data_IF_106815214120
#
_entry.id   IF_106815214120
#
_cell.length_a   1.000
_cell.length_b   1.000
_cell.length_c   1.000
_cell.angle_alpha   90.00
_cell.angle_beta   90.00
_cell.angle_gamma   90.00
#
_symmetry.space_group_name_H-M   'P 1'
#
loop_
_entity.id
_entity.type
_entity.pdbx_description
1 polymer ?
#
# COMPACT_ATOMS: atom_id res chain seq x y z
N UNK A 1 -8.84 8.97 -17.32
CA UNK A 1 -9.83 8.97 -16.14
C UNK A 1 -8.94 9.00 -15.06
N UNK A 2 -8.99 9.49 -13.92
CA UNK A 2 -8.18 8.88 -12.80
C UNK A 2 -9.09 8.86 -11.65
N UNK A 3 -8.84 8.00 -10.84
CA UNK A 3 -9.33 8.10 -9.28
C UNK A 3 -8.78 9.65 -8.20
N UNK A 4 -9.92 10.20 -8.18
CA UNK A 4 -9.43 11.47 -7.79
C UNK A 4 -10.33 11.17 -6.24
N UNK A 5 -9.86 12.38 -5.19
CA UNK A 5 -10.98 12.32 -4.14
C UNK A 5 -11.99 13.29 -4.03
N UNK A 6 -13.20 12.62 -3.24
CA UNK A 6 -14.26 14.00 -3.77
C UNK A 6 -13.76 15.64 -2.87
N UNK A 7 -13.99 16.35 -3.55
CA UNK A 7 -14.34 17.69 -3.03
C UNK A 7 -12.39 18.16 -2.39
N UNK A 8 -11.64 17.44 -3.76
CA UNK A 8 -9.83 17.83 -3.29
C UNK A 8 -10.15 19.60 -4.50
N UNK A 9 -9.85 20.32 -3.78
CA UNK A 9 -9.79 21.33 -5.09
C UNK A 9 -8.14 21.46 -5.68
N UNK A 10 -7.53 20.97 -5.14
CA UNK A 10 -6.13 20.26 -6.55
C UNK A 10 -6.09 18.93 -7.08
N UNK A 11 -7.00 18.53 -7.14
CA UNK A 11 -7.45 17.18 -8.09
C UNK A 11 -6.24 16.36 -7.36
N UNK A 12 -6.46 15.65 -5.60
CA UNK A 12 -5.42 15.17 -5.38
C UNK A 12 -5.68 13.13 -5.79
N UNK A 13 -4.64 13.10 -6.82
CA UNK A 13 -5.14 11.51 -7.34
C UNK A 13 -4.71 10.10 -5.79
N UNK A 14 -5.78 9.65 -6.02
CA UNK A 14 -6.32 8.49 -4.82
C UNK A 14 -5.34 7.43 -5.59
N UNK A 15 -4.35 7.25 -6.43
CA UNK A 15 -3.81 6.40 -7.10
C UNK A 15 -3.07 6.87 -7.94
N UNK A 16 -1.30 6.71 -7.57
CA UNK A 16 0.08 6.88 -8.03
C UNK A 16 0.27 5.65 -9.10
N UNK A 17 0.62 5.57 -10.22
CA UNK A 17 0.77 4.00 -10.93
C UNK A 17 2.30 4.29 -11.14
N UNK A 18 3.16 3.47 -11.51
CA UNK A 18 4.47 4.21 -11.54
C UNK A 18 4.76 2.75 -12.98
N UNK A 19 5.25 2.90 -13.58
CA UNK A 19 5.62 2.74 -15.05
C UNK A 19 6.87 4.00 -16.20
N UNK A 20 7.27 3.13 -17.06
CA UNK A 20 7.72 4.53 -18.14
C UNK A 20 6.32 4.80 -19.15
N UNK A 21 6.23 6.15 -19.23
CA UNK A 21 5.74 6.91 -20.29
C UNK A 21 5.99 6.80 -21.33
N UNK A 22 6.96 5.55 -21.91
CA UNK A 22 7.13 5.33 -23.73
C UNK A 22 7.40 4.23 -23.79
N UNK A 23 7.48 2.96 -22.77
CA UNK A 23 7.24 1.59 -22.95
C UNK A 23 6.03 1.12 -23.20
N UNK A 24 5.77 0.20 -24.29
CA UNK A 24 4.33 -0.37 -24.11
C UNK A 24 4.75 -1.66 -23.99
N UNK A 25 6.05 -2.04 -24.25
CA UNK A 25 6.17 -3.60 -23.79
C UNK A 25 6.11 -4.08 -22.80
N UNK A 26 5.47 -3.48 -21.62
CA UNK A 26 5.55 -3.52 -20.29
C UNK A 26 4.53 -4.87 -20.02
N UNK A 27 4.42 -5.92 -19.59
CA UNK A 27 4.43 -6.95 -19.17
C UNK A 27 2.97 -6.48 -18.63
N UNK A 28 2.13 -7.61 -18.28
CA UNK A 28 0.75 -7.05 -17.88
C UNK A 28 0.73 -7.04 -16.15
N UNK A 29 1.47 -6.13 -15.73
CA UNK A 29 2.20 -5.61 -13.94
C UNK A 29 1.67 -4.45 -14.14
N UNK A 30 1.24 -3.93 -13.50
CA UNK A 30 0.94 -2.88 -12.83
C UNK A 30 1.98 -2.61 -11.07
N UNK A 31 2.56 -1.53 -11.18
CA UNK A 31 2.99 -0.94 -10.16
C UNK A 31 2.40 -0.09 -9.61
N UNK A 32 1.67 0.50 -8.13
CA UNK A 32 1.04 1.16 -7.62
C UNK A 32 0.91 1.87 -6.32
N UNK A 33 0.73 2.77 -6.13
CA UNK A 33 0.37 3.25 -4.59
C UNK A 33 -0.92 4.15 -4.35
N UNK A 34 -1.72 3.86 -3.14
CA UNK A 34 -3.02 4.51 -2.83
C UNK A 34 -2.27 5.65 -1.61
N UNK A 35 -3.42 6.66 -2.06
CA UNK A 35 -3.57 7.74 -1.26
C UNK A 35 -4.36 8.43 -0.55
N UNK A 36 -4.42 8.78 0.74
CA UNK A 36 -5.47 8.62 1.71
C UNK A 36 -5.81 10.28 1.13
N UNK A 37 -7.27 11.03 1.37
CA UNK A 37 -8.05 12.46 1.10
C UNK A 37 -6.85 13.93 1.25
N UNK A 38 -5.77 13.43 2.67
CA UNK A 38 -4.51 14.19 2.93
C UNK A 38 -3.52 13.95 1.92
N UNK A 39 -3.76 13.01 0.91
CA UNK A 39 -2.81 13.13 0.08
C UNK A 39 -0.95 11.87 0.77
N UNK A 40 -1.14 11.81 1.88
CA UNK A 40 -0.86 10.49 2.93
C UNK A 40 -0.60 9.28 2.22
N UNK A 41 0.47 8.80 1.78
CA UNK A 41 0.65 7.07 1.38
C UNK A 41 0.05 6.35 2.47
N UNK A 42 -1.01 5.45 1.91
CA UNK A 42 -1.38 4.11 2.92
C UNK A 42 -0.28 3.52 2.54
N UNK A 43 0.01 2.84 3.73
CA UNK A 43 0.96 1.65 3.93
C UNK A 43 1.14 0.28 3.15
N UNK A 44 1.61 0.00 2.10
CA UNK A 44 1.70 -1.25 1.24
C UNK A 44 1.35 -2.39 1.91
N UNK A 45 1.83 -2.46 3.08
CA UNK A 45 1.09 -3.75 4.01
C UNK A 45 -0.15 -4.21 4.42
N UNK A 46 -0.54 -2.85 4.77
CA UNK A 46 -2.11 -2.36 5.05
C UNK A 46 -2.82 -2.85 3.71
N UNK A 47 -2.66 -2.57 2.17
CA UNK A 47 -3.18 -2.58 1.30
C UNK A 47 -3.46 -3.99 1.09
N UNK A 48 -2.41 -4.51 0.75
CA UNK A 48 -2.08 -6.05 0.65
C UNK A 48 -2.71 -6.86 1.66
N UNK A 49 -2.67 -6.63 3.09
CA UNK A 49 -3.43 -6.99 3.81
C UNK A 49 -5.55 -7.33 3.61
N UNK A 50 -5.68 -6.07 2.96
CA UNK A 50 -6.95 -5.33 2.93
C UNK A 50 -7.24 -6.58 1.57
N UNK A 51 -6.45 -6.52 0.17
CA UNK A 51 -6.73 -7.06 -1.00
C UNK A 51 -6.73 -8.26 -0.58
N UNK A 52 -5.83 -9.00 0.09
CA UNK A 52 -5.77 -10.54 0.35
C UNK A 52 -7.11 -11.03 1.02
N UNK A 53 -7.68 -9.92 2.14
CA UNK A 53 -9.05 -10.63 2.10
C UNK A 53 -10.45 -10.15 1.26
N UNK A 54 -9.98 -10.00 0.41
CA UNK A 54 -10.97 -9.68 -0.78
C UNK A 54 -10.82 -10.45 -1.63
N UNK A 55 -10.01 -11.65 -1.30
CA UNK A 55 -9.76 -12.50 -2.60
C UNK A 55 -8.96 -11.94 -3.91
N UNK A 56 -7.98 -10.78 -3.71
CA UNK A 56 -7.25 -9.95 -4.78
C UNK A 56 -5.87 -10.00 -3.97
N UNK A 57 -4.99 -10.67 -5.53
CA UNK A 57 -3.51 -11.07 -4.68
C UNK A 57 -2.25 -9.71 -5.19
N UNK A 58 -2.00 -9.33 -4.03
CA UNK A 58 -1.54 -8.24 -4.83
C UNK A 58 0.21 -8.43 -4.06
N UNK A 59 1.64 -8.36 -4.08
CA UNK A 59 2.47 -8.03 -3.71
C UNK A 59 3.04 -6.85 -3.02
N UNK A 60 4.15 -6.52 -2.38
CA UNK A 60 4.60 -5.73 -2.05
C UNK A 60 6.09 -5.75 -2.86
N UNK A 61 6.02 -4.14 -4.02
CA UNK A 61 7.00 -5.02 -4.66
C UNK A 61 8.26 -3.23 -4.27
N UNK A 62 9.15 -3.50 -4.73
CA UNK A 62 9.78 -2.04 -4.37
C UNK A 62 10.76 -1.63 -5.65
N UNK A 63 10.91 -0.31 -5.42
CA UNK A 63 11.45 0.83 -6.84
C UNK A 63 12.65 1.08 -6.11
N UNK A 64 13.53 1.12 -7.48
CA UNK A 64 14.85 1.98 -6.85
C UNK A 64 15.24 2.28 -8.01
N UNK A 65 16.11 3.63 -7.56
CA UNK A 65 16.56 4.51 -9.00
C UNK A 65 15.82 5.53 -9.54
N UNK A 66 14.64 5.42 -9.44
CA UNK A 66 13.65 6.41 -10.21
C UNK A 66 13.51 7.43 -9.60
N UNK A 67 14.33 8.31 -10.49
CA UNK A 67 14.00 9.95 -10.60
C UNK A 67 12.91 10.49 -10.48
N UNK A 68 11.69 10.68 -9.58
CA UNK A 68 10.60 11.70 -9.75
C UNK A 68 10.98 13.48 -9.55
N UNK A 69 10.50 13.89 -10.75
CA UNK A 69 10.52 15.22 -10.76
C UNK A 69 9.23 15.40 -9.65
N UNK A 70 9.20 15.32 -8.03
CA UNK A 70 7.83 15.91 -7.36
C UNK A 70 8.50 16.51 -6.65
N UNK A 71 7.90 17.61 -7.19
CA UNK A 71 7.97 19.17 -6.53
C UNK A 71 7.10 18.75 -4.75
N UNK A 72 7.59 18.80 -4.22
CA UNK A 72 6.92 18.82 -3.01
C UNK A 72 5.93 17.79 -2.11
N UNK A 73 6.20 17.19 -1.16
CA UNK A 73 6.81 17.45 0.22
C UNK A 73 7.15 16.13 1.04
N UNK A 74 8.37 16.77 1.82
CA UNK A 74 8.94 16.24 2.80
C UNK A 74 9.16 14.30 3.22
N UNK A 75 9.98 13.76 2.62
CA UNK A 75 11.01 12.73 2.89
C UNK A 75 11.63 13.47 3.84
N UNK A 76 11.99 13.77 5.35
CA UNK A 76 12.99 14.35 6.18
C UNK A 76 14.26 13.46 5.65
N UNK A 77 15.50 13.75 5.41
CA UNK A 77 16.50 13.32 5.20
C UNK A 77 16.85 13.26 6.15
N UNK A 78 18.16 12.02 6.81
CA UNK A 78 19.15 11.30 6.79
C UNK A 78 19.32 10.44 6.27
N UNK A 79 20.22 10.40 5.52
CA UNK A 79 21.43 9.15 4.80
C UNK A 79 21.07 9.52 3.53
N UNK A 80 21.96 9.24 2.57
CA UNK A 80 22.28 9.72 1.21
C UNK A 80 22.11 8.14 0.96
N UNK A 81 20.34 7.76 0.98
CA UNK A 81 20.12 6.66 0.21
C UNK A 81 19.35 7.08 -1.40
N UNK A 82 19.39 6.64 -2.18
CA UNK A 82 18.47 6.27 -3.08
C UNK A 82 17.52 6.13 -2.90
N UNK A 83 16.60 6.87 -3.04
CA UNK A 83 14.70 6.73 -2.53
C UNK A 83 14.51 5.06 -3.29
N UNK A 84 14.40 4.22 -2.27
CA UNK A 84 13.73 3.44 -2.46
C UNK A 84 12.06 3.32 -1.85
N UNK A 85 11.16 3.07 -3.11
CA UNK A 85 9.56 3.02 -2.54
C UNK A 85 9.04 1.91 -2.58
N UNK A 86 8.46 1.56 -1.62
CA UNK A 86 7.18 0.15 -1.57
C UNK A 86 6.21 0.59 -2.49
N UNK A 87 5.89 -0.38 -2.86
CA UNK A 87 5.05 -0.31 -3.74
C UNK A 87 3.76 -1.12 -3.29
N UNK A 88 2.52 -1.30 -4.36
CA UNK A 88 1.85 -2.70 -4.54
C UNK A 88 2.03 -2.89 -6.11
N UNK A 89 2.43 -4.17 -6.22
CA UNK A 89 2.21 -4.72 -7.47
C UNK A 89 1.27 -6.26 -7.72
N UNK A 90 0.91 -6.73 -8.83
CA UNK A 90 0.20 -7.23 -9.07
C UNK A 90 0.74 -8.55 -9.35
N UNK A 91 0.17 -9.66 -8.29
CA UNK A 91 1.15 -11.36 -8.45
C UNK A 91 0.49 -11.67 -9.62
N UNK A 92 1.22 -11.64 -10.98
CA UNK A 92 1.01 -11.95 -12.30
C UNK A 92 0.26 -11.26 -13.28
N UNK A 93 -0.39 -11.86 -14.63
CA UNK A 93 -0.79 -11.18 -15.70
C UNK A 93 -2.51 -10.48 -14.60
N UNK A 94 -3.09 -9.65 -15.23
CA UNK A 94 -4.43 -8.54 -15.01
C UNK A 94 -5.22 -9.41 -16.48
N UNK A 95 -4.93 -10.43 -16.48
CA UNK A 95 -5.67 -11.23 -17.84
C UNK A 95 -6.84 -10.82 -17.98
N UNK A 96 -7.63 -10.88 -17.30
CA UNK A 96 -9.29 -10.61 -17.50
C UNK A 96 -9.63 -9.38 -17.07
N UNK A 97 -10.65 -8.55 -18.03
CA UNK A 97 -11.44 -7.76 -17.62
C UNK A 97 -11.92 -7.56 -16.13
N UNK A 98 -12.62 -9.06 -15.65
CA UNK A 98 -13.06 -9.18 -14.12
C UNK A 98 -11.97 -9.09 -13.56
N UNK A 99 -10.68 -9.76 -13.17
CA UNK A 99 -9.42 -9.10 -12.53
C UNK A 99 -9.53 -7.83 -12.49
N UNK A 100 -9.40 -6.81 -13.69
CA UNK A 100 -9.13 -5.75 -13.41
C UNK A 100 -10.32 -4.86 -12.27
N UNK A 101 -11.48 -5.31 -13.10
CA UNK A 101 -12.84 -4.22 -12.45
C UNK A 101 -12.95 -4.74 -11.34
N UNK A 102 -12.28 -5.79 -10.29
CA UNK A 102 -12.24 -6.33 -8.84
C UNK A 102 -11.50 -5.38 -8.84
N UNK A 103 -10.23 -5.34 -8.67
CA UNK A 103 -9.22 -4.81 -8.51
C UNK A 103 -9.51 -2.71 -8.07
N UNK A 104 -10.38 -2.38 -8.89
CA UNK A 104 -10.51 -1.41 -9.44
C UNK A 104 -11.62 -0.85 -8.41
N UNK A 105 -13.20 -1.53 -8.56
CA UNK A 105 -14.19 -1.38 -7.34
C UNK A 105 -13.43 -1.46 -6.01
N UNK A 106 -12.43 -2.32 -5.72
CA UNK A 106 -11.27 -2.31 -4.44
C UNK A 106 -10.72 -1.42 -4.22
N UNK A 107 -9.97 -0.36 -5.14
CA UNK A 107 -8.81 0.92 -4.65
C UNK A 107 -10.31 1.44 -4.61
N UNK A 108 -11.27 1.62 -5.20
CA UNK A 108 -12.35 2.78 -5.16
C UNK A 108 -12.92 3.13 -3.80
N UNK A 109 -12.78 1.85 -2.67
CA UNK A 109 -13.20 2.30 -1.45
C UNK A 109 -12.23 2.95 -0.64
N UNK A 110 -11.15 3.13 -0.82
CA UNK A 110 -10.15 4.01 -0.30
C UNK A 110 -9.94 5.67 -0.78
N UNK A 111 -11.24 5.74 -1.02
CA UNK A 111 -12.22 7.28 -1.32
C UNK A 111 -12.68 7.51 -0.27
N UNK A 112 -13.45 6.59 0.63
CA UNK A 112 -13.96 7.13 1.66
C UNK A 112 -12.95 6.75 3.20
N UNK A 113 -12.72 8.24 3.27
CA UNK A 113 -12.29 8.38 4.57
C UNK A 113 -12.78 7.08 6.00
N UNK A 114 -14.07 7.17 5.79
CA UNK A 114 -14.93 6.64 6.98
C UNK A 114 -13.90 4.89 7.18
N UNK A 115 -14.33 4.41 5.46
CA UNK A 115 -13.61 2.90 5.26
C UNK A 115 -12.12 2.88 5.84
N UNK A 116 -10.89 3.97 5.55
CA UNK A 116 -9.78 3.87 5.88
C UNK A 116 -9.57 4.32 7.47
N UNK A 117 -10.39 4.86 8.01
CA UNK A 117 -10.09 5.16 9.58
C UNK A 117 -10.32 3.60 10.48
N UNK A 118 -11.26 3.27 9.88
CA UNK A 118 -12.19 1.90 10.20
C UNK A 118 -11.31 0.39 10.13
N UNK A 119 -10.06 0.24 9.03
CA UNK A 119 -9.13 -0.47 8.84
C UNK A 119 -7.83 -0.12 9.24
N UNK A 120 -7.84 1.27 9.39
CA UNK A 120 -6.23 1.74 10.14
C UNK A 120 -6.49 1.67 11.74
N UNK A 121 -8.04 1.61 12.54
CA UNK A 121 -8.28 1.27 13.76
C UNK A 121 -7.85 -0.17 14.44
N UNK A 122 -8.53 -0.81 13.00
CA UNK A 122 -8.40 -2.68 13.09
C UNK A 122 -7.26 -3.14 13.01
N UNK A 123 -6.26 -2.60 12.04
CA UNK A 123 -5.11 -3.14 12.10
C UNK A 123 -3.96 -2.37 13.23
N UNK A 124 -3.83 -1.63 14.08
CA UNK A 124 -3.22 -1.08 15.07
C UNK A 124 -3.66 -2.09 16.36
N UNK A 125 -4.94 -2.38 16.33
CA UNK A 125 -5.56 -3.25 17.37
C UNK A 125 -5.33 -4.49 17.49
N UNK A 126 -5.30 -5.17 16.16
CA UNK A 126 -4.50 -6.44 15.94
C UNK A 126 -2.98 -6.33 15.97
N UNK A 127 -2.40 -5.08 15.34
CA UNK A 127 -0.71 -5.48 15.88
C UNK A 127 -0.47 -5.47 17.36
N UNK A 128 -0.98 -4.70 17.71
CA UNK A 128 -1.16 -4.45 19.42
C UNK A 128 -1.49 -5.87 20.17
N UNK A 129 -2.38 -6.33 19.65
CA UNK A 129 -2.86 -8.00 20.13
C UNK A 129 -1.83 -8.81 20.18
N UNK A 130 -1.32 -8.76 18.42
CA UNK A 130 -0.35 -9.90 18.34
C UNK A 130 0.79 -9.34 19.11
N UNK A 131 1.62 -8.45 19.19
CA UNK A 131 2.70 -8.23 20.24
C UNK A 131 2.49 -8.66 21.49
N UNK A 132 0.97 -8.20 22.02
CA UNK A 132 1.00 -8.86 23.54
C UNK A 132 1.56 -10.42 23.18
N UNK A 133 0.22 -11.06 22.78
CA UNK A 133 0.67 -12.42 22.60
C UNK A 133 2.20 -13.03 22.26
N UNK A 134 2.99 -12.16 21.59
CA UNK A 134 4.47 -12.56 21.08
C UNK A 134 5.03 -12.84 22.26
N UNK A 135 5.01 -11.14 22.74
CA UNK A 135 5.90 -11.08 24.08
C UNK A 135 5.67 -12.33 25.62
N UNK A 136 4.32 -12.54 25.61
CA UNK A 136 3.72 -13.28 26.16
C UNK A 136 4.20 -14.58 25.56
N UNK A 137 4.66 -15.34 24.72
CA UNK A 137 5.19 -16.52 24.77
C UNK A 137 6.36 -16.57 24.34
N UNK A 138 7.25 -15.37 24.12
CA UNK A 138 8.47 -15.38 24.59
C UNK A 138 8.90 -15.71 25.74
N UNK A 139 8.49 -14.92 26.87
CA UNK A 139 8.30 -15.25 28.16
C UNK A 139 8.24 -16.46 29.02
N UNK A 140 7.63 -16.98 28.36
CA UNK A 140 7.07 -18.42 28.35
C UNK A 140 8.04 -19.48 28.18
N UNK A 141 8.69 -19.62 27.09
CA UNK A 141 9.24 -19.97 26.26
C UNK A 141 11.16 -19.63 27.37
N UNK A 142 11.58 -18.09 27.59
CA UNK A 142 12.49 -17.91 28.79
C UNK A 142 12.46 -18.46 29.67
N UNK A 143 11.01 -18.39 30.51
CA UNK A 143 10.85 -19.36 31.73
C UNK A 143 11.23 -20.42 31.44
N UNK A 144 10.59 -21.62 30.23
CA UNK A 144 11.01 -22.86 30.25
C UNK A 144 12.37 -23.23 30.02
N UNK A 145 13.61 -22.58 29.60
CA UNK A 145 15.02 -22.51 29.11
C UNK A 145 15.64 -22.10 30.50
N UNK A 146 15.02 -21.82 31.67
CA UNK A 146 16.32 -21.52 33.15
C UNK A 146 15.22 -22.00 34.09
N UNK A 147 14.87 -22.94 33.97
CA UNK A 147 14.42 -24.07 34.88
C UNK A 147 14.94 -25.68 34.23
#
# INVERSE_FOLDING_TARGET
MSLQHPHSEAGIHAVKIYGPKVMFDRGPTVAFNVFDWKRERIDPALVQKLTNRNNISLCIGCLQHIWFSVKHEEIKEKDEFQPRIDVITTIGFLTSFEDIYRLWVFVSRFLDANFLKKEKWRYKAINKKRLKKNLLILSFFVFYCLV
#
